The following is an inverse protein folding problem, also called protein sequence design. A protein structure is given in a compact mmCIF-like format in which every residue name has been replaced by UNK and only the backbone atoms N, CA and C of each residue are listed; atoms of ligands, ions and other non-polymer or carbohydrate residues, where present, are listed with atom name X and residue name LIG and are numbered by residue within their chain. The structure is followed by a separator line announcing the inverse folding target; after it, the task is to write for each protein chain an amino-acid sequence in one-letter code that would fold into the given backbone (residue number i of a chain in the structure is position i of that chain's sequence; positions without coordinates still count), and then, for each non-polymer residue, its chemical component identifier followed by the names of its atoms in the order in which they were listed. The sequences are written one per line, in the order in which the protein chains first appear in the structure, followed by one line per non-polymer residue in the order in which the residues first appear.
data_IF_818819074688
#
_entry.id   IF_818819074688
#
_cell.length_a   1.000
_cell.length_b   1.000
_cell.length_c   1.000
_cell.angle_alpha   90.00
_cell.angle_beta   90.00
_cell.angle_gamma   90.00
#
_symmetry.space_group_name_H-M   'P 1'
#
loop_
_entity.id
_entity.type
_entity.pdbx_description
1 polymer ?
2 water ?
#
# COMPACT_ATOMS: atom_id res chain seq x y z
N UNK A 7 -13.80 -12.23 2.46
CA UNK A 7 -12.90 -11.65 3.49
C UNK A 7 -13.44 -12.03 4.86
N UNK A 8 -14.77 -12.00 4.98
CA UNK A 8 -15.44 -12.15 6.28
C UNK A 8 -15.22 -13.49 6.96
N UNK A 9 -15.68 -14.55 6.34
CA UNK A 9 -15.62 -15.80 7.03
C UNK A 9 -14.26 -16.49 6.85
N UNK A 10 -13.36 -15.89 6.09
CA UNK A 10 -12.06 -16.53 5.87
C UNK A 10 -10.96 -16.00 6.80
N UNK A 11 -11.34 -15.11 7.73
CA UNK A 11 -10.44 -14.52 8.73
C UNK A 11 -10.03 -15.54 9.78
N UNK A 12 -8.89 -15.33 10.43
CA UNK A 12 -8.49 -16.20 11.54
C UNK A 12 -7.67 -17.44 11.19
N UNK A 13 -7.39 -17.62 9.91
CA UNK A 13 -6.64 -18.76 9.48
C UNK A 13 -5.24 -18.73 10.07
N UNK A 14 -4.70 -19.91 10.28
CA UNK A 14 -3.35 -20.03 10.77
C UNK A 14 -2.31 -19.87 9.67
N UNK A 15 -1.11 -19.49 10.11
CA UNK A 15 0.09 -19.39 9.31
C UNK A 15 0.29 -20.54 8.32
N UNK A 16 0.11 -21.77 8.78
CA UNK A 16 0.32 -22.93 7.91
C UNK A 16 -0.64 -22.86 6.74
N UNK A 17 -1.87 -22.36 7.01
CA UNK A 17 -2.89 -22.33 5.97
C UNK A 17 -2.60 -21.17 5.05
N UNK A 18 -2.40 -19.97 5.61
CA UNK A 18 -1.92 -18.79 4.87
C UNK A 18 -0.72 -19.07 3.98
N UNK A 19 0.26 -19.77 4.51
CA UNK A 19 1.37 -20.21 3.70
C UNK A 19 0.91 -21.03 2.51
N UNK A 20 0.06 -22.03 2.75
CA UNK A 20 -0.35 -22.92 1.64
C UNK A 20 -1.22 -22.21 0.66
N UNK A 21 -1.94 -21.21 1.12
CA UNK A 21 -2.82 -20.50 0.26
C UNK A 21 -1.95 -19.71 -0.77
N UNK A 22 -0.88 -19.10 -0.28
CA UNK A 22 0.06 -18.33 -1.08
C UNK A 22 0.62 -19.25 -2.19
N UNK A 23 1.18 -20.40 -1.77
CA UNK A 23 1.70 -21.39 -2.69
C UNK A 23 0.70 -21.71 -3.75
N UNK A 24 -0.57 -21.88 -3.37
CA UNK A 24 -1.60 -22.05 -4.36
C UNK A 24 -1.65 -20.87 -5.34
N UNK A 25 -1.66 -19.65 -4.83
CA UNK A 25 -1.65 -18.49 -5.73
C UNK A 25 -0.40 -18.46 -6.62
N UNK A 26 0.74 -18.80 -6.03
CA UNK A 26 2.00 -18.82 -6.72
C UNK A 26 1.95 -19.86 -7.85
N UNK A 27 1.41 -21.05 -7.56
CA UNK A 27 1.32 -22.10 -8.56
C UNK A 27 0.39 -21.74 -9.69
N UNK A 28 -0.67 -20.99 -9.39
CA UNK A 28 -1.59 -20.59 -10.45
C UNK A 28 -0.96 -19.46 -11.26
N UNK A 29 -0.06 -18.74 -10.60
CA UNK A 29 0.65 -17.69 -11.24
C UNK A 29 1.57 -18.28 -12.30
N UNK A 30 2.39 -19.25 -11.91
CA UNK A 30 3.20 -20.01 -12.86
C UNK A 30 2.37 -20.57 -13.99
N UNK A 31 1.31 -21.34 -13.70
CA UNK A 31 0.52 -21.90 -14.79
C UNK A 31 -0.18 -20.80 -15.63
N UNK A 32 0.14 -19.54 -15.38
CA UNK A 32 -0.47 -18.47 -16.12
C UNK A 32 -1.96 -18.20 -15.89
N UNK A 33 -2.55 -18.66 -14.77
CA UNK A 33 -3.95 -18.32 -14.45
C UNK A 33 -4.00 -17.05 -13.62
N UNK A 34 -3.88 -15.94 -14.33
CA UNK A 34 -3.54 -14.70 -13.70
C UNK A 34 -4.69 -14.05 -13.00
N UNK A 35 -5.88 -14.11 -13.59
CA UNK A 35 -6.98 -13.52 -12.86
C UNK A 35 -7.40 -14.35 -11.64
N UNK A 36 -7.09 -15.66 -11.65
CA UNK A 36 -7.38 -16.48 -10.49
C UNK A 36 -6.39 -16.16 -9.39
N UNK A 37 -5.12 -16.16 -9.79
CA UNK A 37 -4.02 -15.72 -8.94
C UNK A 37 -4.22 -14.29 -8.35
N UNK A 38 -4.61 -13.33 -9.18
CA UNK A 38 -4.94 -12.01 -8.66
C UNK A 38 -5.83 -12.18 -7.45
N UNK A 39 -7.02 -12.73 -7.68
CA UNK A 39 -8.04 -13.00 -6.64
C UNK A 39 -7.49 -13.60 -5.36
N UNK A 40 -6.70 -14.66 -5.50
CA UNK A 40 -6.08 -15.24 -4.36
C UNK A 40 -5.22 -14.23 -3.60
N UNK A 41 -4.29 -13.53 -4.28
CA UNK A 41 -3.37 -12.52 -3.65
C UNK A 41 -4.16 -11.37 -3.02
N UNK A 42 -5.18 -10.89 -3.74
CA UNK A 42 -6.04 -9.84 -3.22
C UNK A 42 -6.55 -10.30 -1.84
N UNK A 43 -7.09 -11.53 -1.76
CA UNK A 43 -7.54 -12.03 -0.46
C UNK A 43 -6.42 -12.09 0.56
N UNK A 44 -5.33 -12.73 0.21
CA UNK A 44 -4.18 -12.75 1.11
C UNK A 44 -3.81 -11.33 1.57
N UNK A 45 -3.77 -10.36 0.65
CA UNK A 45 -3.43 -8.94 1.03
C UNK A 45 -4.48 -8.31 1.92
N UNK A 46 -5.70 -8.85 1.86
CA UNK A 46 -6.77 -8.54 2.84
C UNK A 46 -6.45 -9.14 4.23
N UNK A 47 -5.93 -10.36 4.25
CA UNK A 47 -5.74 -11.12 5.49
C UNK A 47 -4.42 -10.83 6.23
N UNK A 48 -3.46 -10.21 5.57
CA UNK A 48 -2.20 -9.77 6.21
C UNK A 48 -1.55 -8.66 5.37
N UNK A 49 -1.68 -7.43 5.85
CA UNK A 49 -1.11 -6.27 5.15
C UNK A 49 0.38 -6.05 5.41
N UNK A 50 1.13 -7.09 5.82
CA UNK A 50 2.58 -6.97 5.96
C UNK A 50 3.31 -8.23 5.49
N UNK A 51 2.94 -8.76 4.35
CA UNK A 51 3.76 -9.82 3.79
C UNK A 51 4.01 -9.46 2.33
N UNK A 52 5.03 -8.62 2.13
CA UNK A 52 5.51 -8.18 0.82
C UNK A 52 5.24 -9.18 -0.26
N UNK A 53 5.60 -10.43 -0.01
CA UNK A 53 5.27 -11.53 -0.89
C UNK A 53 3.90 -11.39 -1.57
N UNK A 54 2.89 -10.87 -0.86
CA UNK A 54 1.52 -10.89 -1.37
C UNK A 54 1.26 -9.75 -2.28
N UNK A 55 1.94 -8.65 -2.01
CA UNK A 55 1.99 -7.54 -2.96
C UNK A 55 2.91 -7.84 -4.13
N UNK A 56 4.03 -8.48 -3.91
CA UNK A 56 4.74 -9.02 -5.07
C UNK A 56 3.80 -9.79 -5.95
N UNK A 57 3.02 -10.70 -5.37
CA UNK A 57 2.14 -11.60 -6.17
C UNK A 57 1.01 -10.79 -6.82
N UNK A 58 0.35 -9.98 -6.01
CA UNK A 58 -0.75 -9.14 -6.55
C UNK A 58 -0.27 -8.31 -7.78
N UNK A 59 0.72 -7.44 -7.57
CA UNK A 59 1.47 -6.77 -8.66
C UNK A 59 1.76 -7.65 -9.89
N UNK A 60 2.53 -8.70 -9.71
CA UNK A 60 2.85 -9.54 -10.85
C UNK A 60 1.62 -10.01 -11.65
N UNK A 61 0.56 -10.44 -10.96
CA UNK A 61 -0.67 -10.85 -11.66
C UNK A 61 -1.23 -9.73 -12.51
N UNK A 62 -1.27 -8.53 -11.95
CA UNK A 62 -1.77 -7.37 -12.66
C UNK A 62 -0.86 -7.01 -13.87
N UNK A 63 0.46 -7.17 -13.68
CA UNK A 63 1.43 -6.93 -14.74
C UNK A 63 1.11 -7.79 -15.96
N UNK A 64 1.22 -9.11 -15.74
CA UNK A 64 0.86 -10.12 -16.71
C UNK A 64 -0.56 -9.95 -17.31
N UNK A 65 -1.41 -9.20 -16.61
CA UNK A 65 -2.74 -8.88 -17.12
C UNK A 65 -2.80 -7.66 -17.98
N UNK A 66 -1.69 -6.93 -18.12
CA UNK A 66 -1.71 -5.60 -18.78
C UNK A 66 -2.21 -4.46 -17.87
N UNK A 67 -2.33 -4.72 -16.57
CA UNK A 67 -2.89 -3.73 -15.63
C UNK A 67 -1.82 -2.88 -14.95
N UNK A 68 -1.12 -2.13 -15.78
CA UNK A 68 0.10 -1.47 -15.36
C UNK A 68 -0.02 -0.52 -14.17
N UNK A 69 -1.04 0.34 -14.15
CA UNK A 69 -1.23 1.34 -13.07
C UNK A 69 -1.50 0.74 -11.69
N UNK A 70 -2.39 -0.26 -11.73
CA UNK A 70 -2.76 -1.11 -10.64
C UNK A 70 -1.59 -1.93 -10.09
N UNK A 71 -0.83 -2.57 -10.99
CA UNK A 71 0.43 -3.24 -10.65
C UNK A 71 1.27 -2.28 -9.85
N UNK A 72 1.29 -1.04 -10.36
CA UNK A 72 2.18 -0.05 -9.86
C UNK A 72 1.84 0.25 -8.43
N UNK A 73 0.57 0.46 -8.17
CA UNK A 73 0.08 0.57 -6.78
C UNK A 73 0.53 -0.60 -5.86
N UNK A 74 0.35 -1.89 -6.25
CA UNK A 74 0.78 -2.95 -5.30
C UNK A 74 2.25 -2.83 -5.01
N UNK A 75 3.04 -2.71 -6.07
CA UNK A 75 4.49 -2.68 -5.96
C UNK A 75 4.93 -1.60 -4.97
N UNK A 76 4.34 -0.42 -5.13
CA UNK A 76 4.70 0.74 -4.33
C UNK A 76 4.38 0.57 -2.86
N UNK A 77 3.23 -0.04 -2.54
CA UNK A 77 2.93 -0.30 -1.16
C UNK A 77 3.90 -1.37 -0.66
N UNK A 78 4.15 -2.43 -1.43
CA UNK A 78 5.08 -3.44 -0.99
C UNK A 78 6.42 -2.86 -0.60
N UNK A 79 6.92 -1.93 -1.44
CA UNK A 79 8.21 -1.27 -1.22
C UNK A 79 8.29 -0.49 0.08
N UNK A 80 7.14 -0.04 0.52
CA UNK A 80 7.03 0.77 1.71
C UNK A 80 7.10 -0.20 2.87
N UNK A 81 6.75 -1.45 2.60
CA UNK A 81 6.69 -2.48 3.62
C UNK A 81 7.95 -3.33 3.68
N UNK A 82 8.76 -3.27 2.64
CA UNK A 82 10.02 -4.00 2.64
C UNK A 82 11.04 -3.23 1.80
N UNK A 83 11.67 -2.24 2.42
CA UNK A 83 12.57 -1.27 1.73
C UNK A 83 13.87 -1.90 1.17
N UNK A 84 13.95 -3.21 1.22
CA UNK A 84 15.15 -3.93 0.84
C UNK A 84 14.90 -4.83 -0.35
N UNK A 85 13.62 -5.03 -0.67
CA UNK A 85 13.21 -5.96 -1.69
C UNK A 85 13.36 -5.33 -3.06
N UNK A 86 14.34 -5.83 -3.85
CA UNK A 86 14.67 -5.14 -5.07
C UNK A 86 13.62 -5.30 -6.15
N UNK A 87 12.84 -6.38 -6.03
CA UNK A 87 11.89 -6.70 -7.05
C UNK A 87 10.74 -5.70 -7.14
N UNK A 88 10.43 -5.03 -6.05
CA UNK A 88 9.44 -3.93 -6.13
C UNK A 88 9.90 -2.82 -7.15
N UNK A 89 10.94 -2.01 -6.81
CA UNK A 89 11.44 -1.03 -7.79
C UNK A 89 11.76 -1.62 -9.16
N UNK A 90 12.35 -2.82 -9.25
CA UNK A 90 12.49 -3.47 -10.58
C UNK A 90 11.24 -3.71 -11.47
N UNK A 91 10.20 -4.42 -10.95
CA UNK A 91 8.94 -4.53 -11.70
C UNK A 91 8.12 -3.26 -11.79
N UNK A 92 8.28 -2.36 -10.84
CA UNK A 92 7.58 -1.09 -11.02
C UNK A 92 8.08 -0.43 -12.34
N UNK A 93 9.39 -0.57 -12.56
CA UNK A 93 10.04 0.09 -13.66
C UNK A 93 9.60 -0.51 -14.97
N UNK A 94 9.45 -1.84 -15.02
CA UNK A 94 8.87 -2.48 -16.23
C UNK A 94 7.45 -1.96 -16.45
N UNK A 95 6.74 -1.69 -15.35
CA UNK A 95 5.39 -1.08 -15.48
C UNK A 95 5.52 0.31 -16.09
N UNK A 96 6.34 1.16 -15.49
CA UNK A 96 6.63 2.48 -15.99
C UNK A 96 6.98 2.47 -17.47
N UNK A 97 7.89 1.59 -17.87
CA UNK A 97 8.22 1.42 -19.28
C UNK A 97 7.02 1.23 -20.19
N UNK A 98 6.05 0.42 -19.76
CA UNK A 98 4.90 0.19 -20.64
C UNK A 98 3.91 1.35 -20.52
N UNK A 99 3.94 2.10 -19.44
CA UNK A 99 3.17 3.30 -19.43
C UNK A 99 3.83 4.37 -20.32
N UNK A 100 5.06 4.09 -20.74
CA UNK A 100 5.82 5.02 -21.54
C UNK A 100 6.37 6.15 -20.70
N UNK A 101 6.77 5.84 -19.47
CA UNK A 101 7.33 6.81 -18.53
C UNK A 101 8.82 6.45 -18.34
N UNK A 102 9.69 7.07 -19.13
CA UNK A 102 11.08 6.70 -19.13
C UNK A 102 11.82 7.10 -17.85
N UNK A 103 11.37 8.21 -17.24
CA UNK A 103 12.01 8.79 -16.04
C UNK A 103 11.82 7.84 -14.84
N UNK A 104 10.60 7.35 -14.71
CA UNK A 104 10.18 6.42 -13.66
C UNK A 104 10.85 5.07 -13.80
N UNK A 105 10.93 4.59 -15.02
CA UNK A 105 11.58 3.32 -15.31
C UNK A 105 13.05 3.37 -15.00
N UNK A 106 13.63 4.58 -15.02
CA UNK A 106 15.08 4.69 -14.88
C UNK A 106 15.43 4.73 -13.43
N UNK A 107 14.73 5.58 -12.67
CA UNK A 107 14.77 5.55 -11.19
C UNK A 107 14.56 4.13 -10.64
N UNK A 108 13.53 3.45 -11.14
CA UNK A 108 13.22 2.11 -10.70
C UNK A 108 14.35 1.12 -10.92
N UNK A 109 14.87 1.02 -12.17
CA UNK A 109 15.94 0.06 -12.45
C UNK A 109 17.18 0.45 -11.64
N UNK A 110 17.41 1.75 -11.47
CA UNK A 110 18.53 2.25 -10.65
C UNK A 110 18.37 1.87 -9.19
N UNK A 111 17.18 2.03 -8.60
CA UNK A 111 16.93 1.58 -7.24
C UNK A 111 17.16 0.06 -7.13
N UNK A 112 16.67 -0.64 -8.14
CA UNK A 112 16.62 -2.08 -8.01
C UNK A 112 18.03 -2.55 -8.12
N UNK A 113 18.75 -2.10 -9.15
CA UNK A 113 20.13 -2.51 -9.34
C UNK A 113 20.92 -2.33 -8.04
N UNK A 114 20.77 -1.17 -7.43
CA UNK A 114 21.41 -0.82 -6.18
C UNK A 114 21.02 -1.80 -5.08
N UNK A 115 19.71 -1.88 -4.79
CA UNK A 115 19.23 -2.77 -3.76
C UNK A 115 19.73 -4.19 -4.03
N UNK A 116 19.62 -4.63 -5.28
CA UNK A 116 19.95 -6.00 -5.64
C UNK A 116 21.43 -6.37 -5.53
N UNK A 117 22.33 -5.38 -5.61
CA UNK A 117 23.78 -5.65 -5.56
C UNK A 117 24.27 -6.02 -4.15
N UNK A 118 23.58 -5.59 -3.10
CA UNK A 118 24.05 -5.91 -1.72
C UNK A 118 23.65 -7.32 -1.32
N UNK A 119 22.95 -8.00 -2.23
CA UNK A 119 22.21 -9.17 -1.86
C UNK A 119 22.58 -10.38 -2.71
N UNK A 120 23.49 -11.22 -2.19
CA UNK A 120 23.91 -12.47 -2.84
C UNK A 120 22.78 -13.21 -3.56
N UNK A 121 21.60 -13.31 -2.95
CA UNK A 121 20.44 -13.93 -3.63
C UNK A 121 20.01 -13.24 -4.94
N UNK A 122 20.13 -11.91 -5.02
CA UNK A 122 19.64 -11.18 -6.17
C UNK A 122 20.71 -10.72 -7.16
N UNK A 123 21.86 -11.39 -7.19
CA UNK A 123 22.93 -10.96 -8.10
C UNK A 123 22.46 -11.12 -9.54
N UNK A 124 21.77 -12.20 -9.83
CA UNK A 124 21.32 -12.50 -11.16
C UNK A 124 20.10 -11.71 -11.56
N UNK A 125 19.87 -10.59 -10.90
CA UNK A 125 18.77 -9.67 -11.20
C UNK A 125 19.36 -8.27 -11.13
N UNK A 126 20.47 -8.14 -10.41
CA UNK A 126 21.19 -6.89 -10.40
C UNK A 126 21.65 -6.63 -11.85
N UNK A 127 22.14 -7.67 -12.52
CA UNK A 127 22.62 -7.51 -13.87
C UNK A 127 21.49 -7.06 -14.81
N UNK A 128 20.36 -7.73 -14.65
CA UNK A 128 19.15 -7.54 -15.45
C UNK A 128 18.60 -6.11 -15.33
N UNK A 129 18.77 -5.53 -14.16
CA UNK A 129 18.36 -4.19 -13.87
C UNK A 129 19.36 -3.18 -14.44
N UNK A 130 20.65 -3.54 -14.39
CA UNK A 130 21.71 -2.69 -14.92
C UNK A 130 21.58 -2.57 -16.43
N UNK A 131 21.32 -3.71 -17.08
CA UNK A 131 21.04 -3.75 -18.52
C UNK A 131 19.74 -3.03 -18.94
N UNK A 132 18.65 -3.23 -18.20
CA UNK A 132 17.46 -2.46 -18.49
C UNK A 132 17.79 -0.99 -18.26
N UNK A 133 18.67 -0.71 -17.33
CA UNK A 133 18.91 0.71 -17.01
C UNK A 133 19.56 1.47 -18.19
N UNK A 134 20.42 0.79 -18.95
CA UNK A 134 21.17 1.47 -19.99
C UNK A 134 20.43 1.39 -21.33
N UNK A 135 19.39 0.57 -21.41
CA UNK A 135 18.53 0.64 -22.59
C UNK A 135 17.62 1.87 -22.43
N UNK A 136 17.20 2.18 -21.21
CA UNK A 136 16.30 3.30 -20.98
C UNK A 136 17.04 4.64 -20.99
N UNK A 137 18.36 4.59 -20.89
CA UNK A 137 19.20 5.80 -20.84
C UNK A 137 19.13 6.47 -22.21
N UNK A 138 19.32 5.66 -23.25
CA UNK A 138 18.71 5.95 -24.54
C UNK A 138 18.37 4.62 -25.26
N UNK A 139 17.13 4.48 -25.74
CA UNK A 139 15.90 5.17 -25.18
C UNK A 139 14.60 4.55 -25.70
N UNK B 7 -1.76 -14.02 18.41
CA UNK B 7 -1.81 -12.54 18.60
C UNK B 7 -3.24 -12.05 18.89
N UNK B 8 -3.33 -11.10 19.83
CA UNK B 8 -4.60 -10.52 20.36
C UNK B 8 -5.84 -11.42 20.27
N UNK B 9 -5.70 -12.68 20.69
CA UNK B 9 -6.80 -13.64 20.92
C UNK B 9 -8.18 -13.08 21.33
N UNK B 10 -8.27 -11.76 21.49
CA UNK B 10 -9.49 -10.97 21.70
C UNK B 10 -10.39 -10.98 20.44
N UNK B 11 -10.27 -12.08 19.68
CA UNK B 11 -11.01 -12.32 18.46
C UNK B 11 -12.49 -12.59 18.73
N UNK B 12 -13.30 -12.47 17.69
CA UNK B 12 -14.66 -12.92 17.77
C UNK B 12 -15.64 -11.96 18.41
N UNK B 13 -15.21 -10.72 18.61
CA UNK B 13 -16.09 -9.74 19.20
C UNK B 13 -17.24 -9.36 18.27
N UNK B 14 -18.40 -9.10 18.85
CA UNK B 14 -19.57 -8.69 18.08
C UNK B 14 -19.34 -7.34 17.44
N UNK B 15 -20.11 -7.05 16.41
CA UNK B 15 -20.13 -5.75 15.73
C UNK B 15 -20.40 -4.58 16.62
N UNK B 16 -21.25 -4.75 17.64
CA UNK B 16 -21.52 -3.66 18.60
C UNK B 16 -20.23 -3.33 19.38
N UNK B 17 -19.48 -4.36 19.74
CA UNK B 17 -18.36 -4.16 20.62
C UNK B 17 -17.19 -3.49 19.85
N UNK B 18 -16.95 -3.95 18.64
CA UNK B 18 -15.92 -3.33 17.77
C UNK B 18 -16.19 -1.87 17.52
N UNK B 19 -17.43 -1.53 17.17
CA UNK B 19 -17.87 -0.13 17.07
C UNK B 19 -17.57 0.75 18.30
N UNK B 20 -17.80 0.29 19.55
CA UNK B 20 -17.49 1.10 20.75
C UNK B 20 -16.00 1.14 21.00
N UNK B 21 -15.32 0.06 20.66
CA UNK B 21 -13.88 0.05 20.78
C UNK B 21 -13.37 1.10 19.76
N UNK B 22 -14.02 1.19 18.58
CA UNK B 22 -13.62 2.22 17.61
C UNK B 22 -13.88 3.61 18.17
N UNK B 23 -15.07 3.85 18.70
CA UNK B 23 -15.34 5.16 19.33
C UNK B 23 -14.38 5.43 20.43
N UNK B 24 -13.95 4.40 21.13
CA UNK B 24 -12.99 4.65 22.18
C UNK B 24 -11.64 5.15 21.66
N UNK B 25 -11.06 4.47 20.67
CA UNK B 25 -9.87 5.00 19.93
C UNK B 25 -10.08 6.45 19.44
N UNK B 26 -11.26 6.70 18.87
CA UNK B 26 -11.63 8.02 18.37
C UNK B 26 -11.49 9.10 19.45
N UNK B 27 -12.08 8.89 20.63
CA UNK B 27 -11.97 9.90 21.71
C UNK B 27 -10.55 10.02 22.21
N UNK B 28 -9.80 8.90 22.28
CA UNK B 28 -8.38 9.01 22.64
C UNK B 28 -7.65 9.89 21.63
N UNK B 29 -7.92 9.68 20.34
CA UNK B 29 -7.33 10.54 19.30
C UNK B 29 -7.74 11.98 19.60
N UNK B 30 -9.05 12.21 19.59
CA UNK B 30 -9.60 13.55 19.84
C UNK B 30 -8.88 14.21 20.98
N UNK B 31 -8.63 13.46 22.06
CA UNK B 31 -8.13 14.03 23.29
C UNK B 31 -6.60 14.15 23.34
N UNK B 32 -5.94 13.89 22.21
CA UNK B 32 -4.50 13.95 22.12
C UNK B 32 -3.83 12.74 22.77
N UNK B 33 -4.60 11.70 23.09
CA UNK B 33 -3.97 10.52 23.67
C UNK B 33 -3.61 9.62 22.50
N UNK B 34 -2.47 9.91 21.86
CA UNK B 34 -2.21 9.46 20.51
C UNK B 34 -1.58 8.08 20.41
N UNK B 35 -0.55 7.85 21.20
CA UNK B 35 0.08 6.54 21.20
C UNK B 35 -0.95 5.50 21.61
N UNK B 36 -1.81 5.85 22.59
CA UNK B 36 -2.91 4.99 23.03
C UNK B 36 -3.92 4.81 21.90
N UNK B 37 -4.32 5.90 21.25
CA UNK B 37 -5.31 5.77 20.17
C UNK B 37 -4.70 4.91 19.08
N UNK B 38 -3.43 5.13 18.82
CA UNK B 38 -2.70 4.36 17.82
C UNK B 38 -2.83 2.85 18.08
N UNK B 39 -2.58 2.47 19.32
CA UNK B 39 -2.66 1.07 19.74
C UNK B 39 -4.07 0.49 19.52
N UNK B 40 -5.11 1.25 19.88
CA UNK B 40 -6.46 0.82 19.56
C UNK B 40 -6.72 0.60 18.06
N UNK B 41 -6.29 1.54 17.20
CA UNK B 41 -6.57 1.41 15.74
C UNK B 41 -5.80 0.19 15.17
N UNK B 42 -4.56 0.01 15.60
CA UNK B 42 -3.79 -1.17 15.23
C UNK B 42 -4.53 -2.43 15.63
N UNK B 43 -4.94 -2.51 16.89
CA UNK B 43 -5.69 -3.66 17.30
C UNK B 43 -6.92 -3.86 16.40
N UNK B 44 -7.75 -2.82 16.25
CA UNK B 44 -8.92 -2.91 15.32
C UNK B 44 -8.60 -3.38 13.90
N UNK B 45 -7.46 -2.96 13.34
CA UNK B 45 -7.17 -3.30 11.92
C UNK B 45 -6.95 -4.76 11.82
N UNK B 46 -6.54 -5.31 12.95
CA UNK B 46 -5.98 -6.62 13.01
C UNK B 46 -7.09 -7.55 13.46
N UNK B 47 -8.11 -7.01 14.09
CA UNK B 47 -9.16 -7.87 14.60
C UNK B 47 -10.29 -8.00 13.61
N UNK B 48 -10.79 -6.87 13.15
CA UNK B 48 -12.05 -6.81 12.43
C UNK B 48 -11.78 -6.80 10.91
N UNK B 49 -12.83 -7.05 10.12
CA UNK B 49 -12.79 -6.87 8.66
C UNK B 49 -12.30 -5.45 8.32
N UNK B 50 -11.94 -5.24 7.05
CA UNK B 50 -11.45 -3.95 6.63
C UNK B 50 -12.51 -2.93 7.06
N UNK B 51 -12.09 -1.81 7.63
CA UNK B 51 -12.96 -0.64 7.77
C UNK B 51 -12.01 0.51 7.54
N UNK B 52 -12.39 1.48 6.73
CA UNK B 52 -11.47 2.55 6.37
C UNK B 52 -11.19 3.39 7.59
N UNK B 53 -12.17 3.49 8.48
CA UNK B 53 -11.97 4.43 9.59
C UNK B 53 -10.80 3.97 10.45
N UNK B 54 -10.51 2.67 10.42
CA UNK B 54 -9.42 2.14 11.27
C UNK B 54 -8.04 2.66 10.82
N UNK B 55 -7.72 2.32 9.55
CA UNK B 55 -6.62 2.90 8.82
C UNK B 55 -6.62 4.42 8.79
N UNK B 56 -7.78 5.05 8.55
CA UNK B 56 -7.81 6.51 8.67
C UNK B 56 -7.36 6.99 10.09
N UNK B 57 -7.79 6.36 11.20
CA UNK B 57 -7.32 6.76 12.54
C UNK B 57 -5.85 6.42 12.84
N UNK B 58 -5.46 5.24 12.43
CA UNK B 58 -4.07 4.90 12.59
C UNK B 58 -3.18 5.90 11.88
N UNK B 59 -3.41 6.11 10.59
CA UNK B 59 -2.72 7.13 9.85
C UNK B 59 -2.71 8.47 10.56
N UNK B 60 -3.86 8.88 11.11
CA UNK B 60 -3.98 10.21 11.76
C UNK B 60 -3.24 10.23 13.05
N UNK B 61 -3.08 9.09 13.70
CA UNK B 61 -2.35 9.12 14.97
C UNK B 61 -0.90 9.27 14.68
N UNK B 62 -0.44 8.48 13.72
CA UNK B 62 0.95 8.56 13.30
C UNK B 62 1.39 9.97 12.80
N UNK B 63 0.50 10.68 12.10
CA UNK B 63 0.78 12.06 11.68
C UNK B 63 1.11 12.92 12.86
N UNK B 64 0.18 12.91 13.82
CA UNK B 64 0.30 13.77 14.97
C UNK B 64 1.48 13.32 15.80
N UNK B 65 1.90 12.06 15.72
CA UNK B 65 3.16 11.71 16.41
C UNK B 65 4.42 12.09 15.62
N UNK B 66 4.24 12.49 14.36
CA UNK B 66 5.39 12.85 13.52
C UNK B 66 5.97 11.65 12.82
N UNK B 67 5.22 10.56 12.83
CA UNK B 67 5.67 9.35 12.16
C UNK B 67 5.08 9.33 10.76
N UNK B 68 5.69 10.08 9.85
CA UNK B 68 5.10 10.29 8.51
C UNK B 68 5.23 9.10 7.56
N UNK B 69 6.40 8.45 7.60
CA UNK B 69 6.58 7.20 6.85
C UNK B 69 5.48 6.22 7.27
N UNK B 70 5.42 5.92 8.57
CA UNK B 70 4.45 4.97 9.10
C UNK B 70 3.00 5.32 8.68
N UNK B 71 2.67 6.62 8.69
CA UNK B 71 1.33 7.10 8.31
C UNK B 71 1.07 6.81 6.85
N UNK B 72 2.08 7.04 6.02
CA UNK B 72 2.02 6.83 4.57
C UNK B 72 1.65 5.38 4.25
N UNK B 73 2.32 4.43 4.90
CA UNK B 73 1.95 3.00 4.83
C UNK B 73 0.48 2.78 5.09
N UNK B 74 -0.01 3.33 6.19
CA UNK B 74 -1.41 3.19 6.52
C UNK B 74 -2.28 3.68 5.38
N UNK B 75 -2.09 4.92 4.96
CA UNK B 75 -3.03 5.56 3.99
C UNK B 75 -2.87 4.89 2.65
N UNK B 76 -1.67 4.41 2.39
CA UNK B 76 -1.38 3.73 1.11
C UNK B 76 -2.00 2.35 1.05
N UNK B 77 -2.14 1.70 2.20
CA UNK B 77 -2.91 0.46 2.23
C UNK B 77 -4.38 0.83 2.06
N UNK B 78 -4.86 1.80 2.81
CA UNK B 78 -6.22 2.29 2.58
C UNK B 78 -6.53 2.48 1.10
N UNK B 79 -5.77 3.30 0.39
CA UNK B 79 -6.05 3.59 -1.06
C UNK B 79 -5.88 2.36 -1.97
N UNK B 80 -5.11 1.39 -1.50
CA UNK B 80 -4.87 0.22 -2.33
C UNK B 80 -6.08 -0.69 -2.32
N UNK B 81 -6.89 -0.58 -1.28
CA UNK B 81 -7.98 -1.52 -1.08
C UNK B 81 -9.27 -0.80 -1.29
N UNK B 82 -9.20 0.52 -1.20
CA UNK B 82 -10.40 1.37 -1.21
C UNK B 82 -10.23 2.60 -2.15
N UNK B 83 -10.20 2.33 -3.46
CA UNK B 83 -9.94 3.35 -4.49
C UNK B 83 -10.78 4.63 -4.46
N UNK B 84 -12.05 4.55 -4.05
CA UNK B 84 -12.90 5.75 -4.10
C UNK B 84 -12.94 6.56 -2.81
N UNK B 85 -12.20 6.12 -1.79
CA UNK B 85 -12.09 6.96 -0.60
C UNK B 85 -11.05 8.05 -0.78
N UNK B 86 -11.47 9.33 -0.76
CA UNK B 86 -10.52 10.43 -1.03
C UNK B 86 -9.57 10.85 0.06
N UNK B 87 -9.82 10.41 1.30
CA UNK B 87 -9.02 10.96 2.40
C UNK B 87 -7.70 10.21 2.45
N UNK B 88 -7.67 8.99 1.92
CA UNK B 88 -6.42 8.22 1.74
C UNK B 88 -5.39 8.98 0.90
N UNK B 89 -5.74 9.38 -0.34
CA UNK B 89 -4.74 10.20 -1.09
C UNK B 89 -4.51 11.60 -0.50
N UNK B 90 -5.54 12.22 0.06
CA UNK B 90 -5.34 13.55 0.61
C UNK B 90 -4.32 13.55 1.73
N UNK B 91 -4.52 12.65 2.71
CA UNK B 91 -3.66 12.59 3.88
C UNK B 91 -2.29 12.06 3.58
N UNK B 92 -2.20 11.17 2.61
CA UNK B 92 -0.92 10.68 2.09
C UNK B 92 -0.11 11.87 1.52
N UNK B 93 -0.75 12.67 0.70
CA UNK B 93 -0.08 13.89 0.22
C UNK B 93 0.54 14.73 1.36
N UNK B 94 -0.20 14.91 2.47
CA UNK B 94 0.31 15.72 3.61
C UNK B 94 1.63 15.16 4.12
N UNK B 95 1.68 13.84 4.21
CA UNK B 95 2.88 13.13 4.68
C UNK B 95 4.04 13.23 3.70
N UNK B 96 3.70 13.27 2.42
CA UNK B 96 4.66 13.43 1.33
C UNK B 96 5.38 14.78 1.53
N UNK B 97 4.59 15.87 1.63
CA UNK B 97 5.11 17.20 2.08
C UNK B 97 6.17 17.08 3.16
N UNK B 98 5.78 16.70 4.38
CA UNK B 98 6.73 16.59 5.49
C UNK B 98 7.96 15.73 5.21
N UNK B 99 7.82 14.76 4.30
CA UNK B 99 8.91 13.82 3.99
C UNK B 99 9.93 14.30 2.96
N UNK B 100 9.61 15.38 2.24
CA UNK B 100 10.55 15.94 1.30
C UNK B 100 10.34 15.40 -0.10
N UNK B 101 9.10 14.97 -0.33
CA UNK B 101 8.64 14.40 -1.61
C UNK B 101 7.47 15.19 -2.22
N UNK B 102 7.78 16.28 -2.91
CA UNK B 102 6.82 17.17 -3.55
C UNK B 102 6.03 16.54 -4.66
N UNK B 103 6.66 15.56 -5.30
CA UNK B 103 6.06 14.79 -6.39
C UNK B 103 4.91 13.99 -5.80
N UNK B 104 5.27 13.13 -4.82
CA UNK B 104 4.30 12.28 -4.11
C UNK B 104 3.10 13.10 -3.65
N UNK B 105 3.40 14.26 -3.06
CA UNK B 105 2.42 15.22 -2.56
C UNK B 105 1.46 15.77 -3.61
N UNK B 106 2.00 16.00 -4.81
CA UNK B 106 1.25 16.62 -5.93
C UNK B 106 0.21 15.65 -6.54
N UNK B 107 0.62 14.40 -6.73
CA UNK B 107 -0.27 13.30 -7.22
C UNK B 107 -1.44 13.12 -6.24
N UNK B 108 -1.04 12.85 -4.99
CA UNK B 108 -1.96 12.66 -3.91
C UNK B 108 -3.05 13.69 -3.94
N UNK B 109 -2.66 14.96 -3.84
CA UNK B 109 -3.63 16.03 -3.76
C UNK B 109 -4.54 16.09 -4.94
N UNK B 110 -3.96 15.94 -6.14
CA UNK B 110 -4.74 15.92 -7.38
C UNK B 110 -5.73 14.75 -7.36
N UNK B 111 -5.24 13.56 -7.08
CA UNK B 111 -6.14 12.40 -6.99
C UNK B 111 -7.21 12.61 -5.91
N UNK B 112 -6.76 13.15 -4.76
CA UNK B 112 -7.69 13.48 -3.67
C UNK B 112 -8.78 14.36 -4.21
N UNK B 113 -8.39 15.53 -4.78
CA UNK B 113 -9.35 16.46 -5.39
C UNK B 113 -10.34 15.73 -6.32
N UNK B 114 -9.84 15.00 -7.33
CA UNK B 114 -10.69 14.28 -8.30
C UNK B 114 -11.81 13.44 -7.67
N UNK B 115 -11.46 12.35 -6.99
CA UNK B 115 -12.44 11.58 -6.20
C UNK B 115 -13.28 12.48 -5.30
N UNK B 116 -12.63 13.43 -4.62
CA UNK B 116 -13.31 14.32 -3.66
C UNK B 116 -14.34 15.24 -4.29
N UNK B 117 -14.14 15.56 -5.58
CA UNK B 117 -15.00 16.54 -6.24
C UNK B 117 -16.34 15.88 -6.61
N UNK B 118 -16.25 14.61 -7.03
CA UNK B 118 -17.41 13.82 -7.39
C UNK B 118 -18.31 13.51 -6.21
N UNK B 119 -17.74 13.56 -5.00
CA UNK B 119 -18.41 13.05 -3.82
C UNK B 119 -19.05 14.18 -3.02
N UNK B 120 -20.36 14.42 -3.24
CA UNK B 120 -21.05 15.60 -2.65
C UNK B 120 -20.72 15.78 -1.16
N UNK B 121 -20.79 14.69 -0.38
CA UNK B 121 -20.37 14.69 1.02
C UNK B 121 -19.05 15.46 1.20
N UNK B 122 -17.92 14.85 0.81
CA UNK B 122 -16.56 15.45 0.93
C UNK B 122 -16.25 16.78 0.23
N UNK B 123 -17.20 17.72 0.20
CA UNK B 123 -16.96 19.02 -0.43
C UNK B 123 -15.76 19.79 0.08
N UNK B 124 -15.54 19.78 1.39
CA UNK B 124 -14.50 20.61 1.99
C UNK B 124 -13.11 20.02 1.71
N UNK B 125 -13.06 18.70 1.69
CA UNK B 125 -11.88 17.99 1.24
C UNK B 125 -11.49 18.44 -0.20
N UNK B 126 -12.48 18.48 -1.10
CA UNK B 126 -12.31 19.09 -2.44
C UNK B 126 -11.62 20.46 -2.42
N UNK B 127 -12.14 21.39 -1.62
CA UNK B 127 -11.52 22.72 -1.55
C UNK B 127 -10.15 22.68 -0.93
N UNK B 128 -10.01 21.86 0.11
CA UNK B 128 -8.79 21.76 0.90
C UNK B 128 -7.68 21.19 0.02
N UNK B 129 -8.05 20.14 -0.70
CA UNK B 129 -7.20 19.55 -1.74
C UNK B 129 -6.97 20.50 -2.94
N UNK B 130 -8.00 21.27 -3.32
CA UNK B 130 -7.85 22.34 -4.28
C UNK B 130 -6.68 23.25 -3.94
N UNK B 131 -6.80 23.93 -2.80
CA UNK B 131 -5.80 24.92 -2.33
C UNK B 131 -4.39 24.35 -2.09
N UNK B 132 -4.34 23.11 -1.60
CA UNK B 132 -3.06 22.45 -1.37
C UNK B 132 -2.30 22.26 -2.66
N UNK B 133 -3.00 21.83 -3.70
CA UNK B 133 -2.33 21.60 -4.98
C UNK B 133 -1.66 22.90 -5.45
N UNK B 134 -2.43 23.97 -5.54
CA UNK B 134 -1.93 25.29 -5.93
C UNK B 134 -0.64 25.60 -5.21
N UNK B 135 -0.70 25.64 -3.89
CA UNK B 135 0.48 25.86 -3.06
C UNK B 135 1.71 25.07 -3.55
N UNK B 136 1.54 23.75 -3.70
CA UNK B 136 2.66 22.85 -4.02
C UNK B 136 3.29 23.07 -5.40
N UNK B 137 2.50 23.47 -6.37
CA UNK B 137 3.03 23.57 -7.74
C UNK B 137 4.32 24.41 -7.88
N UNK B 138 4.43 25.54 -7.16
CA UNK B 138 5.73 26.20 -6.92
C UNK B 138 5.94 26.35 -5.43
#
# INVERSE_FOLDING_TARGET
GSDGGTLAMLRGLSEDTLEQLYALGFNQYQAGKWDDAQKIFQALCMLDHYDARYFLGLGACRQSLGLYEQALQSYSYGALMDINEPRFPFHAAECHLQLGDLDGAESGFYSARALAAAQPAHEALAARAGAMLEAVTARKDR
GSDGGTLAMLRGLSEDTLEQLYALGFNQYQAGKWDDAQKIFQALCMLDHYDARYFLGLGACRQSLGLYEQALQSYSYGALMDINEPRFPFHAAECHLQLGDLDGAESGFYSARALAAAQPAHEALAARAGAMLEAVTARKDR
#
